data_IF_304502707089
#
_entry.id   IF_304502707089
#
_cell.length_a   1.000
_cell.length_b   1.000
_cell.length_c   1.000
_cell.angle_alpha   90.00
_cell.angle_beta   90.00
_cell.angle_gamma   90.00
#
_symmetry.space_group_name_H-M   'P 1'
#
loop_
_entity.id
_entity.type
_entity.pdbx_description
1 polymer ?
#
# COMPACT_ATOMS: atom_id res chain seq x y z
N UNK A 1 12.37 -1.97 2.73
CA UNK A 1 11.42 -1.05 3.91
C UNK A 1 10.57 -0.33 3.23
N UNK A 2 9.14 0.12 3.19
CA UNK A 2 9.29 1.48 2.44
C UNK A 2 9.23 2.84 3.18
N UNK A 3 9.42 3.83 2.35
CA UNK A 3 9.47 5.27 3.23
C UNK A 3 8.49 6.43 2.59
N UNK A 4 8.58 7.42 3.64
CA UNK A 4 7.12 8.08 2.95
C UNK A 4 7.74 8.79 1.59
N UNK A 5 6.94 8.85 0.70
CA UNK A 5 7.15 9.48 -0.67
C UNK A 5 7.05 8.18 -1.76
N UNK A 6 7.23 7.32 -1.34
CA UNK A 6 7.33 5.55 -2.04
C UNK A 6 6.32 5.98 -2.81
N UNK A 7 6.29 5.58 -4.36
CA UNK A 7 5.70 4.97 -4.97
C UNK A 7 5.28 3.25 -5.08
N UNK A 8 3.98 3.03 -4.64
CA UNK A 8 3.71 1.64 -4.48
C UNK A 8 2.74 1.64 -5.48
N UNK A 9 2.38 0.15 -5.51
CA UNK A 9 1.23 -0.44 -6.05
C UNK A 9 1.35 -2.02 -5.07
N UNK A 10 0.14 -2.25 -5.97
CA UNK A 10 -0.21 -3.51 -5.20
C UNK A 10 0.22 -4.86 -5.78
N UNK A 11 1.00 -5.80 -4.82
CA UNK A 11 1.77 -7.02 -5.36
C UNK A 11 1.36 -7.87 -6.42
N UNK A 12 1.87 -8.61 -7.33
CA UNK A 12 1.33 -9.37 -7.96
C UNK A 12 0.74 -10.24 -7.64
N UNK A 13 -0.58 -10.90 -7.88
CA UNK A 13 -0.63 -11.89 -7.29
C UNK A 13 -2.02 -12.07 -6.10
N UNK A 14 -1.97 -10.64 -6.02
CA UNK A 14 -3.33 -10.37 -4.58
C UNK A 14 -4.03 -9.79 -5.73
N UNK A 15 -5.85 -9.91 -4.89
CA UNK A 15 -6.73 -9.44 -6.03
C UNK A 15 -6.97 -7.77 -5.76
N UNK A 16 -7.36 -7.45 -6.75
CA UNK A 16 -7.95 -5.91 -6.77
C UNK A 16 -9.22 -5.75 -6.64
N UNK A 17 -10.18 -5.23 -5.36
CA UNK A 17 -11.49 -5.08 -5.35
C UNK A 17 -12.09 -4.10 -6.73
N UNK A 18 -11.56 -3.48 -7.33
CA UNK A 18 -11.80 -2.53 -8.24
C UNK A 18 -11.09 -2.41 -9.35
N UNK A 19 -10.85 -3.22 -10.20
CA UNK A 19 -10.41 -3.40 -11.48
C UNK A 19 -8.93 -3.68 -11.62
N UNK A 20 -8.04 -3.26 -12.33
CA UNK A 20 -7.10 -4.14 -12.44
C UNK A 20 -5.88 -3.42 -11.70
N UNK A 21 -5.13 -4.32 -11.25
CA UNK A 21 -3.73 -4.58 -10.16
C UNK A 21 -2.82 -3.59 -10.67
N UNK A 22 -2.78 -3.00 -11.83
CA UNK A 22 -2.14 -2.29 -12.87
C UNK A 22 -2.47 -0.83 -12.72
N UNK A 23 -3.77 -0.92 -12.01
CA UNK A 23 -4.28 0.37 -12.24
C UNK A 23 -3.90 1.15 -10.37
N UNK A 24 -3.64 0.29 -9.57
CA UNK A 24 -3.31 0.63 -8.40
C UNK A 24 -2.26 1.20 -8.11
N UNK A 25 -1.91 2.63 -8.57
CA UNK A 25 -0.82 3.12 -8.09
C UNK A 25 -1.16 3.89 -7.12
N UNK A 26 -0.25 4.39 -5.79
CA UNK A 26 -0.69 4.97 -5.21
C UNK A 26 0.94 5.74 -4.29
N UNK A 27 0.82 6.67 -3.28
CA UNK A 27 2.06 6.96 -2.69
C UNK A 27 2.20 7.13 -1.21
N UNK A 28 2.78 6.15 -0.49
CA UNK A 28 3.11 5.98 0.85
C UNK A 28 2.89 7.80 1.87
N UNK A 29 1.83 7.81 2.06
CA UNK A 29 1.71 9.21 3.06
C UNK A 29 2.70 9.13 4.33
N UNK A 30 2.30 8.24 5.56
CA UNK A 30 2.63 7.78 6.72
C UNK A 30 3.18 6.29 7.20
N UNK A 31 3.96 5.98 8.33
CA UNK A 31 3.81 5.24 8.89
C UNK A 31 2.64 4.70 10.05
N UNK A 32 2.43 3.81 10.01
CA UNK A 32 0.88 3.89 10.95
C UNK A 32 1.52 3.01 12.11
N UNK A 33 2.27 2.17 12.10
CA UNK A 33 2.88 0.84 13.25
C UNK A 33 2.54 -0.35 13.01
N UNK A 34 2.46 -1.22 13.38
CA UNK A 34 2.37 -2.58 13.32
C UNK A 34 1.27 -3.17 13.95
N UNK A 35 0.56 -3.91 12.97
CA UNK A 35 -1.06 -4.80 13.39
C UNK A 35 -0.05 -6.24 13.95
N UNK A 36 1.12 -6.42 14.38
CA UNK A 36 1.22 -7.47 14.81
C UNK A 36 2.75 -7.63 15.15
N UNK A 37 3.33 -9.29 14.83
CA UNK A 37 4.82 -9.42 15.67
C UNK A 37 5.49 -9.49 14.12
N UNK A 38 4.53 -9.54 13.27
CA UNK A 38 5.34 -9.94 11.59
C UNK A 38 5.51 -8.59 11.02
N UNK A 39 6.86 -8.69 10.17
CA UNK A 39 7.39 -7.45 9.68
C UNK A 39 6.64 -7.28 8.19
N UNK A 40 5.81 -7.97 8.05
CA UNK A 40 4.72 -8.18 6.67
C UNK A 40 3.17 -7.10 7.47
N UNK A 41 3.10 -7.51 8.43
CA UNK A 41 2.35 -6.51 9.21
C UNK A 41 2.39 -5.33 9.83
N UNK A 42 3.22 -4.68 8.79
CA UNK A 42 3.03 -2.76 9.41
C UNK A 42 1.97 -2.46 8.56
N UNK A 43 1.38 -1.52 8.93
CA UNK A 43 0.24 -0.70 8.51
C UNK A 43 1.55 0.73 7.78
N UNK A 44 1.01 0.85 6.35
CA UNK A 44 1.37 2.37 5.93
C UNK A 44 -0.04 3.06 5.52
N UNK A 45 0.07 4.41 5.24
CA UNK A 45 -1.13 5.09 4.89
C UNK A 45 -0.97 5.62 3.59
N UNK A 46 -1.41 5.35 2.73
CA UNK A 46 -1.09 5.47 1.27
C UNK A 46 -1.84 5.74 0.68
N UNK A 47 -2.13 7.13 -0.27
CA UNK A 47 -2.62 8.00 -1.40
C UNK A 47 -3.05 6.96 -2.61
N UNK A 48 -4.01 6.30 -2.62
CA UNK A 48 -4.17 5.65 -4.03
C UNK A 48 -4.54 6.82 -4.84
N UNK A 49 -4.05 6.81 -6.35
CA UNK A 49 -3.93 7.64 -7.74
C UNK A 49 -5.75 8.04 -7.97
N UNK A 50 -6.13 6.77 -7.97
CA UNK A 50 -7.74 6.55 -8.17
C UNK A 50 -8.93 6.86 -7.19
N UNK A 51 -8.81 7.20 -6.00
CA UNK A 51 -9.61 7.38 -5.07
C UNK A 51 -9.30 8.54 -4.42
N UNK A 52 -10.43 9.19 -3.96
CA UNK A 52 -9.84 10.62 -3.14
C UNK A 52 -10.14 10.22 -2.04
N UNK A 53 -9.70 8.95 -1.08
CA UNK A 53 -9.09 8.80 0.71
C UNK A 53 -7.92 8.59 0.41
N UNK A 54 -7.49 8.95 1.72
CA UNK A 54 -6.03 7.58 1.68
C UNK A 54 -6.96 6.42 2.36
N UNK A 55 -6.27 5.45 2.33
CA UNK A 55 -6.57 4.29 3.18
C UNK A 55 -5.17 3.70 3.98
N UNK A 56 -5.58 2.75 4.98
CA UNK A 56 -4.58 1.74 5.66
C UNK A 56 -3.95 1.09 4.59
N UNK A 57 -3.15 0.06 4.29
CA UNK A 57 -2.56 -0.62 3.54
C UNK A 57 -1.76 -1.49 4.67
N UNK A 58 -1.86 -2.88 4.80
CA UNK A 58 -0.35 -3.94 5.35
C UNK A 58 0.77 -3.80 4.06
N UNK A 59 1.95 -3.34 4.62
CA UNK A 59 3.00 -3.87 3.59
C UNK A 59 3.29 -4.76 2.97
N UNK A 60 2.68 -6.16 3.19
CA UNK A 60 2.67 -7.09 2.39
C UNK A 60 1.83 -6.97 1.34
N UNK A 61 1.04 -6.12 0.70
CA UNK A 61 0.25 -6.18 -0.31
C UNK A 61 0.61 -5.24 -1.22
N UNK A 62 2.24 -4.49 -0.49
CA UNK A 62 2.63 -3.38 -1.36
C UNK A 62 3.59 -3.42 -1.96
N UNK A 63 4.46 -3.10 -3.28
CA UNK A 63 5.69 -3.33 -3.65
C UNK A 63 5.79 -1.59 -4.55
N UNK A 64 7.24 -1.25 -4.32
CA UNK A 64 7.76 -0.15 -4.73
C UNK A 64 8.30 -0.41 -6.13
N UNK A 65 7.45 0.84 -6.94
CA UNK A 65 7.30 0.81 -8.31
C UNK A 65 8.56 1.14 -8.50
#
# INVERSE_FOLDING_TARGET
>A
MFQVGDLVRIQSGYACPEGNEFDWIGMILSYRGTGGTLDEHHEWVVQWAHQPHEAVEYGYYLEVI
#
